data_IF_300071080809
#
_entry.id   IF_300071080809
#
_cell.length_a   1.000
_cell.length_b   1.000
_cell.length_c   1.000
_cell.angle_alpha   90.00
_cell.angle_beta   90.00
_cell.angle_gamma   90.00
#
_symmetry.space_group_name_H-M   'P 1'
#
loop_
_entity.id
_entity.type
_entity.pdbx_description
1 polymer ?
#
# COMPACT_ATOMS: atom_id res chain seq x y z
N UNK A 1 -30.53 9.85 -28.29
CA UNK A 1 -29.65 10.28 -27.61
C UNK A 1 -29.28 10.15 -25.83
N UNK A 2 -29.04 9.48 -25.30
CA UNK A 2 -28.59 9.80 -23.97
C UNK A 2 -27.04 10.47 -23.89
N UNK A 3 -27.10 11.57 -23.25
CA UNK A 3 -26.31 11.90 -23.26
C UNK A 3 -25.51 11.62 -21.89
N UNK A 4 -24.29 10.28 -21.94
CA UNK A 4 -24.28 10.07 -20.71
C UNK A 4 -23.55 11.11 -19.58
N UNK A 5 -24.34 10.94 -18.40
CA UNK A 5 -23.89 11.80 -17.65
C UNK A 5 -22.56 10.96 -17.03
N UNK A 6 -21.55 11.89 -17.47
CA UNK A 6 -20.06 11.88 -16.29
C UNK A 6 -20.38 12.86 -15.21
N UNK A 7 -20.38 12.12 -14.33
CA UNK A 7 -20.24 12.04 -12.84
C UNK A 7 -19.12 12.68 -12.85
N UNK A 8 -19.32 14.33 -13.26
CA UNK A 8 -18.21 15.13 -12.62
C UNK A 8 -18.12 15.50 -11.03
N UNK A 9 -17.58 14.79 -10.79
CA UNK A 9 -16.57 15.15 -8.74
C UNK A 9 -16.04 16.00 -9.26
N UNK A 10 -16.53 17.27 -8.25
CA UNK A 10 -15.62 18.83 -8.41
C UNK A 10 -14.51 18.57 -8.26
N UNK A 11 -13.87 19.31 -9.38
CA UNK A 11 -12.30 19.92 -9.23
C UNK A 11 -12.67 20.85 -8.11
N UNK A 12 -11.34 20.64 -7.20
CA UNK A 12 -10.62 21.96 -6.29
C UNK A 12 -10.10 21.34 -5.23
N UNK A 13 -8.54 20.50 -5.08
CA UNK A 13 -7.99 20.70 -3.89
C UNK A 13 -6.89 20.20 -4.57
N UNK A 14 -5.80 21.03 -4.26
CA UNK A 14 -4.27 20.70 -4.06
C UNK A 14 -4.03 19.25 -3.38
N UNK A 15 -4.37 18.04 -3.93
CA UNK A 15 -4.18 16.93 -3.59
C UNK A 15 -2.95 16.33 -3.49
N UNK A 16 -2.23 15.61 -2.80
CA UNK A 16 -0.87 14.98 -3.40
C UNK A 16 -0.89 13.82 -3.87
N UNK A 17 -0.01 13.66 -4.68
CA UNK A 17 0.21 12.12 -5.58
C UNK A 17 -0.39 11.20 -5.01
N UNK A 18 0.13 11.02 -3.48
CA UNK A 18 -0.12 9.63 -2.89
C UNK A 18 -1.66 9.60 -2.84
N UNK A 19 -2.26 10.94 -2.17
CA UNK A 19 -3.87 10.93 -2.00
C UNK A 19 -4.64 10.51 -3.40
N UNK A 20 -3.90 11.30 -4.41
CA UNK A 20 -4.80 11.05 -5.93
C UNK A 20 -4.82 9.51 -6.55
N UNK A 21 -3.73 8.75 -6.20
CA UNK A 21 -3.44 7.39 -6.20
C UNK A 21 -4.21 6.31 -5.26
N UNK A 22 -4.44 6.40 -4.14
CA UNK A 22 -5.59 6.24 -2.80
C UNK A 22 -6.81 6.08 -3.57
N UNK A 23 -7.22 7.34 -3.52
CA UNK A 23 -8.49 7.68 -4.54
C UNK A 23 -8.81 6.87 -5.08
N UNK A 24 -7.90 7.00 -6.63
CA UNK A 24 -8.27 5.74 -7.55
C UNK A 24 -7.97 4.72 -7.69
N UNK A 25 -7.56 4.38 -6.52
CA UNK A 25 -7.22 2.77 -5.74
C UNK A 25 -8.70 2.62 -5.17
N UNK A 26 -9.49 3.02 -4.27
CA UNK A 26 -10.54 3.04 -3.91
C UNK A 26 -11.94 3.21 -4.59
N UNK A 27 -11.76 3.85 -5.61
CA UNK A 27 -12.82 4.10 -6.65
C UNK A 27 -12.80 2.91 -7.44
N UNK A 28 -12.00 2.52 -7.87
CA UNK A 28 -11.94 1.05 -8.82
C UNK A 28 -11.98 -0.14 -7.20
N UNK A 29 -12.05 -0.44 -6.75
CA UNK A 29 -11.95 -1.17 -5.18
C UNK A 29 -13.45 -1.34 -5.73
N UNK A 30 -14.28 0.06 -5.04
CA UNK A 30 -15.31 0.20 -4.93
C UNK A 30 -16.50 -0.28 -5.97
N UNK A 31 -16.04 0.22 -7.39
CA UNK A 31 -16.81 -0.50 -8.59
C UNK A 31 -16.86 -2.19 -8.93
N UNK A 32 -15.81 -2.44 -8.24
CA UNK A 32 -15.53 -3.93 -8.53
C UNK A 32 -16.55 -4.59 -7.20
N UNK A 33 -16.31 -3.87 -6.10
CA UNK A 33 -17.26 -4.60 -4.78
C UNK A 33 -18.80 -4.84 -4.96
N UNK A 34 -19.17 -3.29 -5.94
CA UNK A 34 -20.44 -3.43 -5.71
C UNK A 34 -21.09 -4.59 -6.55
N UNK A 35 -20.71 -5.03 -7.79
CA UNK A 35 -21.23 -6.06 -8.26
C UNK A 35 -20.89 -7.24 -8.08
N UNK A 36 -19.97 -7.66 -6.78
CA UNK A 36 -19.79 -8.73 -5.94
C UNK A 36 -20.53 -9.20 -4.91
N UNK A 37 -20.95 -10.53 -5.09
CA UNK A 37 -21.95 -11.49 -3.70
C UNK A 37 -20.85 -10.68 -2.96
N UNK A 38 -21.98 -10.76 -1.66
CA UNK A 38 -21.73 -10.21 -0.52
C UNK A 38 -20.61 -12.02 0.49
N UNK A 39 -20.42 -13.05 -0.14
CA UNK A 39 -19.90 -13.77 0.33
C UNK A 39 -19.14 -14.41 -0.56
N UNK A 40 -17.35 -14.26 0.02
CA UNK A 40 -16.29 -15.49 -1.18
C UNK A 40 -16.38 -16.48 -0.60
N UNK A 41 -16.41 -17.75 -1.60
CA UNK A 41 -16.08 -19.13 -1.53
C UNK A 41 -14.73 -19.56 -1.78
N UNK A 42 -14.11 -20.99 -1.81
CA UNK A 42 -13.38 -21.20 -2.33
C UNK A 42 -12.70 -21.26 -3.78
N UNK A 43 -14.41 -21.45 -4.68
CA UNK A 43 -14.41 -21.86 -5.81
C UNK A 43 -15.01 -20.53 -6.85
N UNK A 44 -14.39 -19.44 -5.61
CA UNK A 44 -14.60 -17.67 -6.51
C UNK A 44 -13.45 -17.69 -7.67
N UNK A 45 -13.63 -17.31 -8.91
CA UNK A 45 -12.81 -17.59 -9.77
C UNK A 45 -12.05 -16.14 -10.00
N UNK A 46 -12.71 -15.13 -8.98
CA UNK A 46 -11.53 -13.74 -9.15
C UNK A 46 -10.86 -14.05 -8.21
N UNK A 47 -10.95 -14.83 -6.76
CA UNK A 47 -10.02 -15.34 -6.01
C UNK A 47 -9.03 -16.01 -6.19
N UNK A 48 -9.06 -17.07 -6.94
CA UNK A 48 -7.99 -17.89 -8.17
C UNK A 48 -7.17 -17.25 -8.88
N UNK A 49 -8.25 -16.41 -9.78
CA UNK A 49 -7.33 -14.90 -10.55
C UNK A 49 -6.49 -14.61 -9.90
N UNK A 50 -6.85 -13.91 -8.70
CA UNK A 50 -5.56 -13.02 -7.67
C UNK A 50 -4.61 -14.03 -7.05
N UNK A 51 -5.23 -15.06 -6.47
CA UNK A 51 -3.43 -16.06 -6.18
C UNK A 51 -3.30 -16.56 -7.37
N UNK A 52 -2.98 -16.69 -8.38
CA UNK A 52 -2.37 -17.11 -9.72
C UNK A 52 -1.35 -15.96 -10.22
N UNK A 53 -1.97 -14.45 -9.68
CA UNK A 53 -1.32 -13.60 -9.96
C UNK A 53 -0.14 -13.15 -9.10
N UNK A 54 -0.38 -13.85 -7.92
CA UNK A 54 0.57 -13.31 -6.69
C UNK A 54 2.07 -13.90 -7.11
N UNK A 55 2.92 -12.97 -6.74
CA UNK A 55 4.20 -12.91 -7.36
C UNK A 55 5.18 -13.54 -5.89
N UNK A 56 6.01 -14.64 -5.81
CA UNK A 56 6.06 -15.00 -4.47
C UNK A 56 8.06 -14.38 -5.02
N UNK A 57 8.39 -13.75 -3.63
CA UNK A 57 9.84 -13.87 -3.29
C UNK A 57 10.99 -14.56 -3.80
N UNK A 58 10.12 -15.72 -2.98
CA UNK A 58 11.18 -17.23 -2.99
C UNK A 58 11.41 -18.37 -4.22
N UNK A 59 10.53 -17.74 -5.30
CA UNK A 59 10.54 -18.47 -6.58
C UNK A 59 11.66 -18.45 -7.70
N UNK A 60 12.14 -19.38 -7.87
CA UNK A 60 13.02 -19.40 -8.46
C UNK A 60 12.85 -18.82 -10.20
N UNK A 61 11.52 -18.95 -10.23
CA UNK A 61 11.31 -18.22 -11.97
C UNK A 61 10.99 -17.22 -11.93
N UNK A 62 10.74 -15.91 -10.57
CA UNK A 62 10.65 -14.72 -10.30
C UNK A 62 11.13 -13.98 -11.65
N UNK A 63 12.34 -14.00 -11.19
CA UNK A 63 12.94 -12.85 -12.84
C UNK A 63 11.97 -12.67 -13.99
N UNK A 64 12.18 -14.21 -14.40
CA UNK A 64 12.13 -14.80 -15.60
C UNK A 64 10.18 -14.46 -15.62
N UNK A 65 9.50 -14.60 -15.13
CA UNK A 65 7.96 -14.34 -14.96
C UNK A 65 8.15 -12.46 -15.42
N UNK A 66 8.62 -11.83 -14.66
CA UNK A 66 8.86 -10.75 -13.87
C UNK A 66 8.85 -9.95 -15.81
N UNK A 67 10.46 -10.18 -16.54
CA UNK A 67 10.97 -10.04 -17.76
C UNK A 67 9.74 -10.40 -18.93
N UNK A 68 9.03 -11.37 -18.44
CA UNK A 68 8.32 -11.67 -19.80
C UNK A 68 6.83 -11.08 -19.42
N UNK A 69 6.77 -10.43 -18.34
CA UNK A 69 5.72 -9.72 -17.99
C UNK A 69 5.82 -7.89 -18.88
N UNK A 70 6.95 -7.76 -18.47
CA UNK A 70 7.46 -6.60 -19.28
C UNK A 70 7.40 -6.53 -20.87
N UNK A 71 7.95 -7.73 -21.52
CA UNK A 71 8.35 -7.56 -23.00
C UNK A 71 6.64 -7.61 -23.65
N UNK A 72 5.66 -8.37 -22.99
CA UNK A 72 4.50 -8.32 -23.05
C UNK A 72 3.88 -7.29 -22.79
N UNK A 73 4.08 -6.21 -22.42
CA UNK A 73 3.69 -4.62 -21.92
C UNK A 73 2.54 -4.85 -21.03
N UNK A 74 1.71 -6.13 -20.04
CA UNK A 74 1.59 -6.35 -19.55
C UNK A 74 1.95 -5.75 -17.75
N UNK A 75 3.13 -5.30 -18.01
CA UNK A 75 4.08 -4.77 -16.48
C UNK A 75 4.66 -3.59 -17.04
N UNK A 76 4.30 -2.43 -16.58
CA UNK A 76 5.46 -1.35 -16.59
C UNK A 76 6.48 -0.94 -15.80
N UNK A 77 7.78 -1.34 -16.49
CA UNK A 77 9.03 -1.28 -15.87
C UNK A 77 9.28 -0.48 -14.19
N UNK A 78 9.82 -0.50 -13.26
CA UNK A 78 9.84 -0.25 -12.17
C UNK A 78 10.68 1.48 -12.06
N UNK A 79 9.80 2.33 -11.64
CA UNK A 79 10.02 3.63 -11.84
C UNK A 79 11.56 4.12 -10.86
N UNK A 80 12.08 5.14 -11.30
CA UNK A 80 13.28 5.00 -10.37
C UNK A 80 12.90 5.54 -8.66
N UNK A 81 13.36 4.53 -8.12
CA UNK A 81 13.20 4.97 -6.76
C UNK A 81 14.67 5.61 -5.94
N UNK A 82 14.49 6.42 -5.07
CA UNK A 82 15.44 6.79 -3.98
C UNK A 82 16.49 5.37 -3.30
N UNK A 83 17.73 5.37 -3.80
CA UNK A 83 18.68 4.73 -3.45
C UNK A 83 19.39 4.99 -2.29
N UNK A 84 18.93 4.45 -0.98
CA UNK A 84 19.52 4.46 0.09
C UNK A 84 18.89 4.15 1.44
N UNK A 85 19.42 4.70 2.77
CA UNK A 85 17.84 4.25 4.01
C UNK A 85 17.95 5.56 4.05
N UNK A 86 16.81 5.79 4.72
CA UNK A 86 15.69 6.49 5.41
C UNK A 86 14.69 6.61 6.30
N UNK A 87 14.34 7.36 6.77
CA UNK A 87 13.94 7.12 8.06
C UNK A 87 12.35 7.06 7.99
N UNK A 88 11.92 6.48 8.27
CA UNK A 88 10.12 5.84 8.28
C UNK A 88 9.37 6.79 8.64
N UNK A 89 8.42 7.56 7.39
CA UNK A 89 7.40 8.34 8.36
C UNK A 89 6.16 7.57 8.16
N UNK A 90 5.35 7.92 9.45
CA UNK A 90 3.82 7.30 9.60
C UNK A 90 2.88 6.97 8.27
N UNK A 91 3.25 7.36 7.34
CA UNK A 91 2.46 7.65 6.08
C UNK A 91 3.00 6.03 5.13
N UNK A 92 3.80 5.83 5.42
CA UNK A 92 4.66 4.69 4.50
C UNK A 92 5.51 5.60 3.08
N UNK A 93 5.19 6.61 3.11
CA UNK A 93 5.73 7.44 1.64
C UNK A 93 7.41 7.59 1.54
N UNK A 94 7.84 6.60 0.21
CA UNK A 94 9.12 6.65 0.25
C UNK A 94 9.35 8.32 -0.31
N UNK A 95 10.71 8.78 0.40
CA UNK A 95 11.77 9.70 -0.46
C UNK A 95 11.19 9.72 -2.31
N UNK A 96 11.25 10.66 -2.78
CA UNK A 96 11.62 10.54 -4.38
C UNK A 96 12.92 10.49 -4.71
N UNK A 97 12.91 9.88 -5.85
CA UNK A 97 14.44 9.56 -6.61
C UNK A 97 15.62 10.93 -6.05
N UNK A 98 14.78 12.13 -6.40
CA UNK A 98 15.77 13.39 -6.58
C UNK A 98 16.09 13.89 -5.12
N UNK A 99 16.14 13.12 -3.95
CA UNK A 99 16.60 13.88 -2.30
C UNK A 99 17.90 13.31 -2.07
N UNK A 100 18.13 14.22 -1.70
CA UNK A 100 19.93 14.64 -1.14
C UNK A 100 20.39 12.77 0.48
N UNK A 101 19.30 12.38 0.72
CA UNK A 101 19.47 11.28 1.70
C UNK A 101 19.55 12.27 3.23
N UNK A 102 19.86 13.34 3.26
CA UNK A 102 20.02 14.51 4.05
C UNK A 102 18.68 14.42 5.01
N UNK A 103 18.62 13.87 6.56
CA UNK A 103 17.35 14.45 7.13
C UNK A 103 17.29 15.76 7.79
N UNK A 104 16.38 16.73 7.15
CA UNK A 104 16.31 18.24 7.45
C UNK A 104 15.03 18.56 8.85
N UNK A 105 14.51 17.53 9.54
CA UNK A 105 13.66 17.34 9.95
C UNK A 105 13.45 17.78 11.61
N UNK A 106 12.50 17.78 12.39
CA UNK A 106 12.60 18.16 13.87
C UNK A 106 12.77 17.01 14.47
N UNK A 107 12.92 15.64 14.04
CA UNK A 107 12.92 14.85 14.59
C UNK A 107 11.32 14.37 15.24
N UNK A 108 10.05 15.07 14.70
CA UNK A 108 9.03 14.85 15.28
C UNK A 108 8.70 13.25 14.95
N UNK A 109 8.92 12.83 13.99
CA UNK A 109 8.63 11.34 13.49
C UNK A 109 9.46 10.15 14.03
N UNK A 110 10.52 10.67 14.81
CA UNK A 110 11.44 9.62 15.15
C UNK A 110 10.38 9.83 16.88
N UNK A 111 10.47 10.78 17.45
CA UNK A 111 9.39 10.87 18.99
C UNK A 111 8.19 10.02 18.77
N UNK A 112 7.50 10.41 17.55
CA UNK A 112 6.30 9.87 17.84
C UNK A 112 6.50 7.94 17.29
N UNK A 113 7.11 7.71 17.05
CA UNK A 113 7.64 6.42 16.45
C UNK A 113 7.74 5.62 18.35
N UNK A 114 9.43 6.01 18.71
CA UNK A 114 9.30 5.97 20.65
C UNK A 114 8.06 5.88 21.23
N UNK A 115 7.20 7.12 21.02
CA UNK A 115 5.98 6.95 22.31
C UNK A 115 5.05 6.31 21.74
N UNK A 116 4.71 5.38 20.63
CA UNK A 116 4.03 4.56 20.07
C UNK A 116 4.66 3.11 20.29
N UNK A 117 6.22 2.87 20.43
CA UNK A 117 6.61 1.45 20.84
C UNK A 117 6.42 1.64 22.05
N UNK A 118 6.68 2.59 22.94
CA UNK A 118 6.53 2.42 24.53
C UNK A 118 5.90 2.29 25.05
N UNK A 119 4.49 3.08 24.32
CA UNK A 119 2.62 2.20 24.89
C UNK A 119 2.81 1.11 24.55
N UNK A 120 3.31 0.13 22.95
CA UNK A 120 2.72 -0.83 23.12
C UNK A 120 3.74 -1.66 24.12
N UNK A 121 4.79 -1.60 24.65
CA UNK A 121 5.34 -2.25 25.95
C UNK A 121 4.78 -2.23 26.70
N UNK A 122 4.37 -0.98 27.23
CA UNK A 122 3.71 -0.93 28.39
C UNK A 122 2.12 -1.84 28.70
N UNK A 123 1.47 -2.24 27.28
CA UNK A 123 0.28 -2.57 27.37
C UNK A 123 0.96 -4.01 27.40
N UNK A 124 1.70 -4.66 26.58
CA UNK A 124 2.19 -6.29 26.37
C UNK A 124 2.78 -6.71 28.26
N UNK A 125 3.20 -5.50 28.89
CA UNK A 125 3.95 -5.65 30.42
C UNK A 125 2.83 -5.80 31.06
N UNK A 126 1.97 -4.95 31.11
CA UNK A 126 0.70 -5.23 31.89
C UNK A 126 -0.15 -6.03 31.43
N UNK A 127 -0.54 -6.69 30.10
CA UNK A 127 -0.61 -8.04 30.15
C UNK A 127 -0.04 -9.18 30.63
N UNK A 128 1.31 -9.49 30.63
CA UNK A 128 1.99 -10.25 31.21
C UNK A 128 2.21 -10.63 32.33
N UNK A 129 1.34 -9.71 33.27
CA UNK A 129 1.37 -9.04 34.69
C UNK A 129 0.32 -9.60 35.02
N UNK A 130 -1.12 -9.21 34.40
CA UNK A 130 -2.33 -10.20 34.51
C UNK A 130 -2.77 -11.18 34.22
N UNK A 131 -1.96 -11.76 33.90
CA UNK A 131 -1.62 -13.31 33.71
C UNK A 131 -1.11 -14.10 34.79
N UNK A 132 0.17 -13.05 34.89
CA UNK A 132 0.64 -14.28 36.02
C UNK A 132 0.63 -14.98 37.32
N UNK A 133 -0.91 -13.82 37.66
CA UNK A 133 -1.59 -14.58 39.07
C UNK A 133 -2.94 -15.24 38.20
N UNK A 134 -2.94 -15.93 37.62
CA UNK A 134 -4.15 -16.69 37.15
C UNK A 134 -3.27 -18.20 36.79
#
# INVERSE_FOLDING_TARGET
MRIGAAILLPPLTVDGLKQVEDRTEKLNQDACEINKPMAKYADDADLDAHQRNILHAKDPMLEYVKEKQIKEGKRQPDKPTFQGSYMPNRFGIRPGCRWDGVDRSNGYEKRWFNARNARTAVEEEAYKWSIADM
#
